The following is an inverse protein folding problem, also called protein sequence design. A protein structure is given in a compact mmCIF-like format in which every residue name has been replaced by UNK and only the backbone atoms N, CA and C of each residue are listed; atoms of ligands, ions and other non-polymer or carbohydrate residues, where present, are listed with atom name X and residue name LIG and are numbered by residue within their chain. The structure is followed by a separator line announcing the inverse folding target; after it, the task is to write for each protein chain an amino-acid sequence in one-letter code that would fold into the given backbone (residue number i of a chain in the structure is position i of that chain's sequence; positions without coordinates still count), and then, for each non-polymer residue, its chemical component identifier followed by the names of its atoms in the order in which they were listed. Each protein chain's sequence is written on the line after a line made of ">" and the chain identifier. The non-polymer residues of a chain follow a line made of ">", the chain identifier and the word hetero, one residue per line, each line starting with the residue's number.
data_IF_186927583608
#
_entry.id   IF_186927583608
#
_cell.length_a   1.000
_cell.length_b   1.000
_cell.length_c   1.000
_cell.angle_alpha   90.00
_cell.angle_beta   90.00
_cell.angle_gamma   90.00
#
_symmetry.space_group_name_H-M   'P 1'
#
loop_
_entity.id
_entity.type
_entity.pdbx_description
1 polymer ?
#
# COMPACT_ATOMS: atom_id res chain seq x y z
N UNK A 1 10.78 3.22 -5.98
CA UNK A 1 11.37 4.18 -4.20
C UNK A 1 10.74 3.32 -2.91
N UNK A 2 11.63 4.14 -2.20
CA UNK A 2 11.10 3.12 -0.88
C UNK A 2 9.96 3.09 -0.31
N UNK A 3 9.23 2.92 0.60
CA UNK A 3 8.12 2.86 1.49
C UNK A 3 8.62 2.48 2.95
N UNK A 4 8.72 2.86 3.91
CA UNK A 4 8.38 2.60 4.94
C UNK A 4 7.04 2.20 5.81
N UNK A 5 6.83 1.02 6.12
CA UNK A 5 5.69 0.50 6.74
C UNK A 5 5.41 -0.07 7.90
N UNK A 6 3.96 -0.45 8.67
CA UNK A 6 4.00 -1.05 10.21
C UNK A 6 4.50 -2.72 10.12
N UNK A 7 3.71 -3.41 9.35
CA UNK A 7 4.40 -4.37 9.19
C UNK A 7 4.92 -5.19 8.23
N UNK A 8 5.37 -6.92 8.08
CA UNK A 8 5.67 -7.48 6.78
C UNK A 8 4.62 -7.57 5.95
N UNK A 9 3.67 -8.05 6.13
CA UNK A 9 2.68 -8.17 5.22
C UNK A 9 2.36 -7.17 4.40
N UNK A 10 2.35 -5.98 4.93
CA UNK A 10 2.25 -4.08 4.66
C UNK A 10 3.44 -4.07 3.63
N UNK A 11 4.21 -4.25 3.93
CA UNK A 11 5.83 -4.25 2.90
C UNK A 11 5.25 -5.10 1.56
N UNK A 12 5.14 -6.39 1.69
CA UNK A 12 4.59 -7.44 0.69
C UNK A 12 3.35 -6.88 0.04
N UNK A 13 2.38 -5.91 0.73
CA UNK A 13 1.33 -5.19 0.03
C UNK A 13 1.80 -4.05 -1.12
N UNK A 14 2.46 -3.32 -0.39
CA UNK A 14 2.91 -2.10 -1.05
C UNK A 14 3.70 -2.57 -2.55
N UNK A 15 4.84 -3.58 -2.22
CA UNK A 15 5.77 -3.99 -3.55
C UNK A 15 5.04 -4.50 -4.11
N UNK A 16 3.73 -5.47 -3.76
CA UNK A 16 3.07 -6.01 -5.17
C UNK A 16 1.64 -4.93 -5.99
N UNK A 17 1.02 -4.18 -5.29
CA UNK A 17 0.53 -2.98 -5.84
C UNK A 17 1.14 -1.92 -6.47
N UNK A 18 2.82 -1.68 -6.23
CA UNK A 18 3.65 -0.80 -7.22
C UNK A 18 4.29 -1.99 -8.37
N UNK A 19 3.75 -3.18 -8.46
CA UNK A 19 4.63 -3.67 -9.29
C UNK A 19 6.28 -3.71 -9.16
N UNK A 20 6.72 -3.72 -7.96
CA UNK A 20 8.18 -3.54 -7.39
C UNK A 20 8.73 -1.73 -8.14
N UNK A 21 7.80 -0.79 -8.43
CA UNK A 21 8.63 0.57 -8.40
C UNK A 21 8.25 1.21 -6.75
N UNK A 22 7.32 0.59 -6.09
CA UNK A 22 7.88 1.10 -4.41
C UNK A 22 8.09 0.26 -4.14
N UNK A 23 9.28 0.25 -3.29
CA UNK A 23 9.83 -1.27 -2.37
C UNK A 23 9.04 -0.94 -1.09
N UNK A 24 8.34 -2.02 -0.15
CA UNK A 24 8.03 -1.79 1.17
C UNK A 24 9.33 -2.39 2.26
N UNK A 25 9.22 -1.72 2.90
CA UNK A 25 10.08 -2.09 3.97
C UNK A 25 9.17 -1.80 5.72
N UNK A 26 9.77 -2.85 6.53
CA UNK A 26 8.86 -2.77 7.98
C UNK A 26 9.97 -2.78 8.99
N UNK A 27 10.16 -2.18 10.43
CA UNK A 27 10.71 -2.39 11.35
C UNK A 27 10.35 -4.05 11.78
N UNK A 28 10.16 -5.04 11.22
CA UNK A 28 9.24 -6.06 11.87
C UNK A 28 8.56 -6.01 13.17
N UNK A 29 7.82 -4.85 13.41
CA UNK A 29 6.59 -5.01 14.69
C UNK A 29 7.23 -4.46 15.69
N UNK A 30 8.04 -3.59 15.51
CA UNK A 30 9.45 -2.84 16.74
C UNK A 30 9.13 -1.29 16.02
N UNK A 31 9.03 -0.58 17.00
CA UNK A 31 9.61 1.35 16.30
C UNK A 31 10.90 0.86 15.20
N UNK A 32 11.23 1.97 14.84
CA UNK A 32 12.43 2.08 13.62
C UNK A 32 13.45 2.32 14.40
N UNK A 33 14.60 1.47 14.88
CA UNK A 33 15.59 1.25 15.32
C UNK A 33 16.60 2.45 14.75
N UNK A 34 17.71 3.09 15.70
CA UNK A 34 18.78 3.72 15.25
C UNK A 34 19.35 2.43 14.12
N UNK A 35 19.88 1.55 14.16
CA UNK A 35 20.74 0.77 13.47
C UNK A 35 19.62 0.18 12.43
N UNK A 36 18.55 0.21 12.07
CA UNK A 36 17.48 0.38 10.90
C UNK A 36 18.03 1.58 10.33
N UNK A 37 17.65 2.37 10.93
CA UNK A 37 17.37 3.98 10.54
C UNK A 37 18.58 4.47 10.03
N UNK A 38 19.66 4.11 10.05
CA UNK A 38 21.41 4.01 9.40
C UNK A 38 21.49 3.47 8.58
N UNK A 39 20.96 2.12 8.08
CA UNK A 39 21.10 1.01 7.18
C UNK A 39 20.13 1.67 6.35
N UNK A 40 18.49 2.42 6.72
CA UNK A 40 18.28 2.69 5.80
C UNK A 40 18.72 3.91 4.92
N UNK A 41 19.25 4.96 5.79
CA UNK A 41 19.76 6.24 5.46
C UNK A 41 20.75 5.92 4.48
N UNK A 42 21.72 4.72 4.71
CA UNK A 42 22.45 4.71 3.72
C UNK A 42 21.98 4.02 2.13
N UNK A 43 21.01 3.46 1.75
CA UNK A 43 20.41 3.23 1.12
C UNK A 43 19.75 4.40 0.33
N UNK A 44 19.01 5.02 1.20
CA UNK A 44 18.43 6.31 0.58
C UNK A 44 19.26 7.21 0.06
N UNK A 45 20.81 7.09 0.86
CA UNK A 45 21.66 8.36 0.32
C UNK A 45 22.51 7.75 -1.24
N UNK A 46 22.03 6.62 -1.46
CA UNK A 46 22.62 5.81 -2.65
C UNK A 46 21.59 5.73 -3.82
N UNK A 47 20.39 6.05 -3.53
CA UNK A 47 19.41 6.19 -4.39
C UNK A 47 18.97 7.09 -4.99
N UNK A 48 19.28 8.82 -3.82
CA UNK A 48 18.87 10.05 -3.68
C UNK A 48 16.99 9.67 -4.18
N UNK A 49 16.29 9.10 -2.97
CA UNK A 49 15.23 9.20 -3.12
C UNK A 49 14.50 9.83 -1.46
N UNK A 50 13.71 10.31 -1.50
CA UNK A 50 12.56 10.44 -0.19
C UNK A 50 11.72 9.52 -0.28
N UNK A 51 11.86 8.31 0.92
CA UNK A 51 10.90 7.63 1.44
C UNK A 51 9.76 8.26 1.69
N UNK A 52 8.54 7.00 1.06
CA UNK A 52 7.08 6.90 1.31
C UNK A 52 6.99 6.61 2.83
N UNK A 53 6.53 7.19 4.08
CA UNK A 53 5.79 6.46 5.00
C UNK A 53 4.29 6.46 5.21
N UNK A 54 3.88 5.16 5.18
CA UNK A 54 2.63 4.52 4.80
C UNK A 54 2.13 3.48 6.16
N UNK A 55 1.44 3.94 6.84
CA UNK A 55 1.44 3.56 8.75
C UNK A 55 -0.16 3.64 8.86
N UNK A 56 -0.29 2.88 9.12
CA UNK A 56 -2.00 2.62 9.65
C UNK A 56 -2.81 3.81 10.23
N UNK A 57 -3.92 3.93 9.64
CA UNK A 57 -4.88 5.23 9.58
C UNK A 57 -5.42 5.16 10.94
N UNK A 58 -4.54 4.92 12.27
CA UNK A 58 -5.25 4.83 13.55
C UNK A 58 -3.70 5.47 14.18
N UNK A 59 -4.64 6.33 15.68
CA UNK A 59 -3.41 7.40 16.67
C UNK A 59 -1.84 6.27 16.95
N UNK A 60 -1.83 4.78 16.66
CA UNK A 60 -0.70 4.43 16.65
C UNK A 60 0.41 4.30 15.36
N UNK A 61 0.05 4.17 14.49
CA UNK A 61 0.50 4.56 12.95
C UNK A 61 0.81 5.92 12.67
N UNK A 62 0.08 6.88 13.71
CA UNK A 62 0.28 8.49 13.33
C UNK A 62 1.65 8.80 14.55
N UNK A 63 1.88 8.14 15.47
CA UNK A 63 3.17 8.46 16.23
C UNK A 63 3.89 7.42 16.00
N UNK A 64 3.88 6.52 14.97
CA UNK A 64 4.89 5.52 14.37
C UNK A 64 5.63 6.26 13.21
N UNK A 65 4.25 6.91 12.26
CA UNK A 65 5.19 7.50 11.00
C UNK A 65 5.77 8.93 11.81
N UNK A 66 5.27 9.59 12.66
CA UNK A 66 5.99 10.56 13.14
C UNK A 66 7.36 10.26 13.98
N UNK A 67 7.74 9.34 14.35
CA UNK A 67 8.49 9.20 14.77
C UNK A 67 9.89 8.28 13.65
N UNK A 68 9.31 7.69 12.65
CA UNK A 68 10.22 6.90 11.70
C UNK A 68 10.40 8.57 10.85
N UNK A 69 9.53 9.48 10.60
CA UNK A 69 9.57 10.97 10.54
C UNK A 69 10.89 11.01 11.03
N UNK A 70 11.04 11.25 12.35
CA UNK A 70 12.17 12.14 13.07
C UNK A 70 13.61 11.63 13.24
N UNK A 71 13.28 10.41 13.13
CA UNK A 71 14.65 9.62 13.30
C UNK A 71 15.03 9.75 11.38
N UNK A 72 14.31 9.55 10.82
CA UNK A 72 15.12 10.19 9.22
C UNK A 72 15.56 11.52 8.77
N UNK A 73 14.29 12.62 8.88
CA UNK A 73 15.23 13.40 9.27
C UNK A 73 16.70 14.13 10.25
N UNK A 74 16.70 13.32 11.41
CA UNK A 74 18.09 13.01 11.93
C UNK A 74 19.19 12.42 11.11
N UNK A 75 18.59 11.82 9.92
CA UNK A 75 20.30 11.36 9.25
C UNK A 75 20.37 12.55 7.57
N UNK A 76 19.60 13.51 7.70
CA UNK A 76 19.22 14.53 6.62
C UNK A 76 18.62 13.93 5.30
N UNK A 77 17.53 13.37 5.89
CA UNK A 77 16.24 12.66 4.52
C UNK A 77 14.99 13.04 4.87
N UNK A 78 14.47 13.81 3.78
CA UNK A 78 13.16 14.08 3.88
C UNK A 78 12.23 12.88 3.61
N UNK A 79 10.96 13.16 4.43
CA UNK A 79 10.16 12.00 4.08
C UNK A 79 8.71 12.37 3.59
N UNK A 80 7.81 11.74 2.68
CA UNK A 80 6.47 12.19 2.57
C UNK A 80 5.49 11.12 3.36
N UNK A 81 4.80 11.58 3.96
CA UNK A 81 3.43 10.99 4.29
C UNK A 81 2.74 10.28 3.64
N UNK A 82 1.99 9.07 3.43
CA UNK A 82 0.93 9.13 2.91
C UNK A 82 -0.38 8.66 3.34
N UNK A 83 -1.71 9.16 3.63
CA UNK A 83 -2.67 9.30 4.40
C UNK A 83 -3.24 8.12 3.72
N UNK A 84 -3.92 6.76 4.57
CA UNK A 84 -4.66 6.14 4.22
C UNK A 84 -6.00 6.31 4.14
N UNK A 85 -7.14 5.66 4.11
CA UNK A 85 -8.42 5.59 4.60
C UNK A 85 -8.45 5.39 5.86
N UNK A 86 -9.67 6.26 6.60
CA UNK A 86 -9.87 5.92 8.21
C UNK A 86 -9.64 4.13 8.30
N UNK A 87 -9.15 4.21 9.67
CA UNK A 87 -9.09 2.60 9.94
C UNK A 87 -8.55 1.63 8.70
N UNK A 88 -8.06 2.07 8.11
CA UNK A 88 -7.45 0.65 6.91
C UNK A 88 -5.82 0.68 7.14
N UNK A 89 -5.12 -0.69 6.69
CA UNK A 89 -3.74 -0.74 6.76
C UNK A 89 -3.27 -0.90 5.26
N UNK A 90 -1.75 -1.15 4.91
CA UNK A 90 -1.87 -1.51 3.03
C UNK A 90 -2.31 -2.69 2.93
N UNK A 91 -2.17 -3.67 3.23
CA UNK A 91 -2.65 -5.20 3.79
C UNK A 91 -4.28 -5.04 3.10
N UNK A 92 -5.19 -4.17 4.36
CA UNK A 92 -6.09 -4.29 4.17
C UNK A 92 -6.79 -3.63 2.51
N UNK A 93 -6.00 -2.82 2.23
CA UNK A 93 -6.27 -1.96 1.26
C UNK A 93 -5.90 -2.93 -0.13
N UNK A 94 -4.94 -3.52 0.17
CA UNK A 94 -4.56 -4.52 -1.30
C UNK A 94 -5.72 -5.46 -1.66
N UNK A 95 -6.05 -6.19 -0.13
CA UNK A 95 -7.17 -7.12 -0.09
C UNK A 95 -8.50 -6.61 -0.80
N UNK A 96 -8.81 -5.80 -0.13
CA UNK A 96 -10.26 -4.92 -0.50
C UNK A 96 -10.23 -4.98 -1.71
N UNK A 97 -9.77 -3.93 -2.36
CA UNK A 97 -9.91 -2.93 -4.07
C UNK A 97 -8.22 -3.20 -4.58
N UNK A 98 -7.73 -4.37 -4.13
CA UNK A 98 -6.50 -4.79 -5.31
C UNK A 98 -5.21 -3.93 -5.18
N UNK A 99 -4.27 -4.45 -5.82
CA UNK A 99 -3.48 -3.94 -6.58
C UNK A 99 -3.35 -2.24 -6.69
N UNK A 100 -4.35 -1.91 -7.57
CA UNK A 100 -5.03 -0.49 -8.41
C UNK A 100 -5.38 0.06 -6.91
N UNK A 101 -6.68 -0.40 -5.94
CA UNK A 101 -6.65 0.51 -5.04
C UNK A 101 -5.59 1.16 -3.95
N UNK A 102 -4.58 0.17 -3.75
CA UNK A 102 -3.83 0.49 -3.10
C UNK A 102 -2.91 1.32 -3.93
N UNK A 103 -2.55 1.04 -5.17
CA UNK A 103 -1.28 2.14 -6.17
C UNK A 103 -2.14 3.42 -6.21
N UNK A 104 -3.53 3.76 -5.91
CA UNK A 104 -4.00 4.95 -6.03
C UNK A 104 -3.84 5.63 -4.69
N UNK A 105 -4.28 5.29 -4.13
CA UNK A 105 -3.97 5.63 -2.50
C UNK A 105 -2.56 6.42 -2.42
N UNK A 106 -1.18 5.35 -2.82
CA UNK A 106 0.11 5.87 -2.88
C UNK A 106 0.23 7.09 -3.98
N UNK A 107 -0.79 7.49 -4.45
CA UNK A 107 -0.61 8.02 -5.73
C UNK A 107 0.65 7.56 -7.02
N UNK A 108 0.44 6.41 -7.16
CA UNK A 108 0.91 5.99 -8.69
C UNK A 108 0.10 6.11 -10.04
N UNK A 109 -1.32 6.13 -9.41
CA UNK A 109 -1.79 6.11 -10.59
C UNK A 109 -1.83 7.76 -11.64
N UNK A 110 -1.96 7.94 -12.55
CA UNK A 110 -2.05 9.29 -13.14
C UNK A 110 -3.18 9.64 -13.49
N UNK A 111 -4.29 10.29 -12.47
CA UNK A 111 -5.23 11.19 -12.59
C UNK A 111 -6.45 9.70 -12.67
N UNK A 112 -7.26 8.86 -11.50
CA UNK A 112 -8.56 8.38 -12.12
C UNK A 112 -9.18 8.57 -10.97
N UNK A 113 -10.02 9.30 -10.96
CA UNK A 113 -11.51 9.30 -10.15
C UNK A 113 -11.94 7.85 -8.79
N UNK A 114 -11.66 8.78 -7.81
CA UNK A 114 -11.84 7.01 -6.53
C UNK A 114 -13.33 6.97 -6.96
N UNK A 115 -13.87 7.70 -7.34
CA UNK A 115 -15.50 7.31 -7.30
C UNK A 115 -15.96 6.93 -8.66
N UNK A 116 -15.32 6.03 -9.78
CA UNK A 116 -15.22 5.78 -10.98
C UNK A 116 -14.74 3.89 -11.10
N UNK A 117 -14.15 3.30 -9.36
CA UNK A 117 -14.58 1.65 -10.17
C UNK A 117 -15.63 1.20 -9.46
N UNK A 118 -16.59 1.25 -10.69
CA UNK A 118 -18.22 0.58 -10.85
C UNK A 118 -17.43 -0.87 -9.99
N UNK A 119 -18.78 -1.09 -9.31
CA UNK A 119 -18.99 -2.11 -8.45
C UNK A 119 -18.38 -3.56 -9.34
N UNK A 120 -17.76 -4.63 -8.62
CA UNK A 120 -17.95 -5.91 -9.63
C UNK A 120 -19.19 -6.34 -9.72
N UNK A 121 -19.25 -7.32 -11.00
CA UNK A 121 -20.50 -7.20 -11.71
C UNK A 121 -21.21 -8.90 -11.32
N UNK A 122 -22.33 -8.55 -11.52
CA UNK A 122 -23.52 -9.14 -12.01
C UNK A 122 -23.76 -10.66 -12.11
N UNK A 123 -23.30 -11.55 -11.48
CA UNK A 123 -23.56 -12.93 -12.06
C UNK A 123 -24.19 -13.08 -13.37
N UNK A 124 -23.56 -12.95 -14.94
CA UNK A 124 -24.39 -13.62 -15.64
C UNK A 124 -25.09 -15.30 -15.56
N UNK A 125 -26.48 -14.83 -15.34
CA UNK A 125 -27.47 -15.87 -15.44
C UNK A 125 -27.04 -16.73 -16.60
N UNK A 126 -26.67 -18.33 -16.69
CA UNK A 126 -26.78 -19.14 -17.65
C UNK A 126 -28.19 -19.21 -17.73
N UNK A 127 -28.45 -18.74 -19.31
CA UNK A 127 -29.83 -19.71 -19.74
C UNK A 127 -29.84 -21.27 -19.96
N UNK A 128 -30.16 -21.80 -19.34
CA UNK A 128 -30.87 -23.74 -19.39
C UNK A 128 -31.40 -23.26 -21.07
N UNK A 129 -31.03 -23.96 -21.56
CA UNK A 129 -31.60 -24.83 -23.19
C UNK A 129 -32.58 -25.38 -22.68
N UNK A 130 -33.38 -25.09 -22.90
CA UNK A 130 -35.01 -26.17 -22.84
C UNK A 130 -35.09 -27.14 -24.14
N UNK A 131 -34.75 -28.33 -24.09
CA UNK A 131 -35.02 -29.50 -24.67
C UNK A 131 -36.44 -29.88 -24.78
N UNK A 132 -36.70 -29.61 -25.58
CA UNK A 132 -38.32 -30.41 -26.60
C UNK A 132 -38.10 -31.47 -27.24
N UNK A 133 -38.92 -32.57 -26.82
CA UNK A 133 -38.88 -33.75 -27.54
C UNK A 133 -39.59 -33.84 -28.55
N UNK A 134 -38.96 -35.04 -29.46
CA UNK A 134 -39.78 -34.99 -30.74
C UNK A 134 -40.97 -35.55 -30.74
N UNK A 135 -41.25 -34.94 -31.72
CA UNK A 135 -43.24 -35.83 -32.04
C UNK A 135 -43.25 -37.21 -32.76
N UNK A 136 -44.29 -37.53 -31.85
CA UNK A 136 -44.56 -38.83 -33.00
C UNK A 136 -46.06 -39.19 -32.14
#
# INVERSE_FOLDING_TARGET
>A
MTAVVEGPLDAIAVTLASQGAVVGVSPLGTSLTDDQTTLLAEHLGRTNSAPLLIFDADEAGDAAAERAATSLLQTNHETRRVALPRDTDPCQLLSDYGPQGLAQVIGLTNGTDPRAQTRPGRTRRVRSHGHAPPAR
#
